data_IF_142092180029
#
_entry.id   IF_142092180029
#
_cell.length_a   1.000
_cell.length_b   1.000
_cell.length_c   1.000
_cell.angle_alpha   90.00
_cell.angle_beta   90.00
_cell.angle_gamma   90.00
#
_symmetry.space_group_name_H-M   'P 1'
#
loop_
_entity.id
_entity.type
_entity.pdbx_description
1 polymer ?
#
# COMPACT_ATOMS: atom_id res chain seq x y z
N UNK A 1 -21.84 23.26 -11.97
CA UNK A 1 -20.63 24.77 -12.71
C UNK A 1 -20.27 24.58 -11.38
N UNK A 2 -18.94 24.23 -11.57
CA UNK A 2 -17.73 24.32 -10.16
C UNK A 2 -17.77 26.19 -10.10
N UNK A 3 -17.14 25.77 -8.71
CA UNK A 3 -16.42 27.43 -8.00
C UNK A 3 -15.05 27.37 -8.16
N UNK A 4 -14.82 28.59 -8.42
CA UNK A 4 -13.43 29.43 -7.87
C UNK A 4 -13.74 30.08 -6.67
N UNK A 5 -13.25 29.59 -5.59
CA UNK A 5 -13.15 30.55 -4.05
C UNK A 5 -11.45 30.97 -4.18
N UNK A 6 -12.13 32.31 -4.28
CA UNK A 6 -10.69 33.19 -3.96
C UNK A 6 -10.60 33.89 -2.50
N UNK A 7 -9.55 33.82 -1.95
CA UNK A 7 -8.94 34.37 -0.06
C UNK A 7 -7.51 34.82 -0.90
N UNK A 8 -7.32 36.11 -0.35
CA UNK A 8 -6.15 36.56 -0.54
C UNK A 8 -5.17 35.99 -2.03
N UNK A 9 -4.15 35.91 -1.82
CA UNK A 9 -3.25 35.14 -2.82
C UNK A 9 -3.45 33.74 -3.61
N UNK A 10 -4.41 33.65 -3.30
CA UNK A 10 -4.88 32.08 -3.61
C UNK A 10 -5.94 31.78 -4.19
N UNK A 11 -6.45 30.88 -5.20
CA UNK A 11 -7.63 30.42 -5.61
C UNK A 11 -7.61 28.88 -5.02
N UNK A 12 -8.86 28.49 -4.89
CA UNK A 12 -9.34 27.12 -4.84
C UNK A 12 -10.33 26.96 -5.99
N UNK A 13 -9.68 25.64 -6.89
CA UNK A 13 -10.71 25.60 -8.00
C UNK A 13 -11.63 24.46 -7.83
N UNK A 14 -12.78 23.88 -7.48
CA UNK A 14 -13.17 23.08 -6.89
C UNK A 14 -13.24 21.99 -7.85
N UNK A 15 -13.66 21.82 -9.12
CA UNK A 15 -13.61 20.82 -10.06
C UNK A 15 -12.59 20.33 -10.10
N UNK A 16 -11.48 21.45 -10.57
CA UNK A 16 -10.19 20.74 -11.12
C UNK A 16 -9.40 20.20 -10.03
N UNK A 17 -9.90 20.61 -7.96
CA UNK A 17 -9.21 19.39 -7.34
C UNK A 17 -7.95 20.54 -7.10
N UNK A 18 -7.48 21.64 -7.13
CA UNK A 18 -6.45 22.50 -7.55
C UNK A 18 -6.73 23.39 -6.17
N UNK A 19 -5.36 24.19 -6.09
CA UNK A 19 -5.59 25.24 -4.97
C UNK A 19 -4.19 25.79 -5.64
N UNK A 20 -4.63 27.25 -6.44
CA UNK A 20 -3.18 28.16 -6.77
C UNK A 20 -2.94 28.94 -5.89
N UNK A 21 -1.76 29.80 -6.08
CA UNK A 21 -0.76 30.83 -5.57
C UNK A 21 -0.32 31.72 -6.94
N UNK A 22 -1.00 32.90 -7.31
CA UNK A 22 -0.73 33.30 -8.44
C UNK A 22 -0.46 32.18 -9.42
N UNK A 23 0.41 32.14 -10.73
CA UNK A 23 0.58 30.93 -11.49
C UNK A 23 0.76 29.99 -10.80
N UNK A 24 1.27 29.88 -10.18
CA UNK A 24 1.86 28.72 -9.03
C UNK A 24 0.98 27.34 -8.46
N UNK A 25 0.93 26.19 -9.08
CA UNK A 25 0.29 25.06 -8.29
C UNK A 25 0.52 24.85 -7.05
N UNK A 26 -0.52 24.86 -6.04
CA UNK A 26 0.04 24.36 -4.50
C UNK A 26 -0.13 22.90 -4.47
N UNK A 27 0.36 21.54 -4.13
CA UNK A 27 0.37 20.35 -3.99
C UNK A 27 -0.41 19.94 -2.96
N UNK A 28 -1.83 19.67 -2.39
CA UNK A 28 -2.86 19.34 -1.43
C UNK A 28 -3.21 17.60 -1.56
N UNK A 29 -3.29 16.93 -0.40
CA UNK A 29 -3.22 15.85 -0.37
C UNK A 29 -5.31 16.02 -0.71
N UNK A 30 -5.94 14.41 -0.99
CA UNK A 30 -7.14 14.60 -0.77
C UNK A 30 -7.99 15.16 -0.07
N UNK A 31 -7.57 14.62 1.20
CA UNK A 31 -8.34 14.94 2.46
C UNK A 31 -7.98 16.84 2.73
N UNK A 32 -6.32 16.79 2.55
CA UNK A 32 -5.77 18.14 2.64
C UNK A 32 -7.29 19.70 1.85
N UNK A 33 -7.25 19.21 0.44
CA UNK A 33 -7.96 19.99 0.08
C UNK A 33 -9.57 19.63 0.30
N UNK A 34 -10.05 18.16 0.62
CA UNK A 34 -11.37 18.58 0.82
C UNK A 34 -11.84 19.48 2.39
N UNK A 35 -10.37 19.11 3.24
CA UNK A 35 -10.47 19.94 4.23
C UNK A 35 -10.55 21.76 4.35
N UNK A 36 -9.56 21.53 3.44
CA UNK A 36 -9.53 23.13 3.01
C UNK A 36 -10.70 23.89 2.37
N UNK A 37 -11.39 23.19 1.47
CA UNK A 37 -12.76 23.63 0.97
C UNK A 37 -13.85 23.84 1.55
N UNK A 38 -14.09 22.55 2.41
CA UNK A 38 -15.07 22.81 3.33
C UNK A 38 -15.04 23.76 4.20
N UNK A 39 -13.77 24.52 4.99
CA UNK A 39 -13.45 25.42 5.96
C UNK A 39 -13.97 26.73 5.04
N UNK A 40 -13.13 26.87 3.84
CA UNK A 40 -13.72 27.93 2.53
C UNK A 40 -15.30 28.05 2.02
N UNK A 41 -15.58 27.22 2.01
CA UNK A 41 -17.13 27.41 2.04
C UNK A 41 -17.98 27.83 3.00
N UNK A 42 -17.25 27.47 4.60
CA UNK A 42 -17.89 27.99 5.74
C UNK A 42 -16.99 29.42 6.09
N UNK A 43 -16.77 30.13 5.48
CA UNK A 43 -15.59 30.89 5.58
C UNK A 43 -16.52 32.14 6.97
N UNK A 44 -15.93 32.21 7.74
CA UNK A 44 -16.11 33.17 8.81
C UNK A 44 -16.58 32.08 10.18
N UNK A 45 -17.19 31.11 9.73
CA UNK A 45 -18.41 29.97 10.50
C UNK A 45 -16.88 29.33 11.33
N UNK A 46 -17.65 29.16 12.68
CA UNK A 46 -16.57 28.02 13.60
C UNK A 46 -17.12 26.75 12.98
N UNK A 47 -16.27 25.80 12.77
CA UNK A 47 -16.53 24.33 12.16
C UNK A 47 -16.07 23.41 13.15
N UNK A 48 -17.03 22.69 13.87
CA UNK A 48 -16.27 22.00 14.94
C UNK A 48 -15.35 21.03 14.66
N UNK A 49 -14.91 20.09 15.81
CA UNK A 49 -13.69 19.22 14.98
C UNK A 49 -14.18 17.83 14.48
N UNK A 50 -15.70 17.57 15.64
CA UNK A 50 -16.41 16.66 15.00
C UNK A 50 -16.62 16.37 13.56
N UNK A 51 -17.44 17.44 13.73
CA UNK A 51 -18.08 17.55 12.31
C UNK A 51 -17.32 17.53 11.13
N UNK A 52 -15.82 18.40 11.22
CA UNK A 52 -14.74 18.04 10.29
C UNK A 52 -14.23 16.41 10.13
N UNK A 53 -14.14 15.74 10.95
CA UNK A 53 -13.92 14.54 11.26
C UNK A 53 -14.81 13.57 10.70
N UNK A 54 -15.95 13.79 10.69
CA UNK A 54 -17.47 13.32 10.00
C UNK A 54 -17.46 13.52 8.79
N UNK A 55 -16.77 14.80 8.37
CA UNK A 55 -17.51 15.08 7.11
C UNK A 55 -16.36 14.71 5.99
N UNK A 56 -14.80 14.87 6.66
CA UNK A 56 -14.03 14.76 5.60
C UNK A 56 -13.77 13.37 5.77
N UNK A 57 -13.87 12.41 7.27
CA UNK A 57 -13.32 10.80 7.32
C UNK A 57 -14.77 10.76 7.43
N UNK A 58 -15.90 10.38 6.71
CA UNK A 58 -17.04 9.82 7.27
C UNK A 58 -17.35 8.59 7.68
N UNK A 59 -16.22 7.77 7.35
CA UNK A 59 -16.44 5.76 7.34
C UNK A 59 -14.70 5.57 8.31
N UNK A 60 -14.43 6.22 9.20
CA UNK A 60 -13.44 5.80 9.46
C UNK A 60 -13.39 6.84 11.45
N UNK A 61 -12.84 5.56 12.31
CA UNK A 61 -12.77 5.66 13.58
C UNK A 61 -11.17 6.80 13.54
N UNK A 62 -11.05 8.22 13.20
CA UNK A 62 -10.09 8.93 12.85
C UNK A 62 -9.42 9.30 14.47
N UNK A 63 -8.50 9.05 15.11
CA UNK A 63 -8.30 10.05 15.96
C UNK A 63 -7.85 11.41 15.41
N UNK A 64 -8.53 12.49 16.40
CA UNK A 64 -8.43 13.57 16.57
C UNK A 64 -6.48 14.30 16.08
N UNK A 65 -5.82 13.43 16.30
CA UNK A 65 -4.11 14.02 15.82
C UNK A 65 -4.52 13.78 14.26
N UNK A 66 -4.91 13.25 13.13
CA UNK A 66 -4.81 13.03 11.92
C UNK A 66 -5.43 14.59 11.10
N UNK A 67 -7.24 15.00 11.81
CA UNK A 67 -7.64 16.46 11.76
C UNK A 67 -6.30 17.13 12.00
N UNK A 68 -5.47 17.35 13.27
CA UNK A 68 -4.73 18.47 13.12
C UNK A 68 -3.56 18.49 12.26
N UNK A 69 -3.22 16.95 12.04
CA UNK A 69 -1.94 17.16 11.14
C UNK A 69 -1.84 17.65 9.74
N UNK A 70 -3.55 17.39 9.67
CA UNK A 70 -4.17 18.11 8.15
C UNK A 70 -4.22 19.30 8.15
N UNK A 71 -4.30 19.90 9.29
CA UNK A 71 -4.71 21.19 9.51
C UNK A 71 -3.36 22.26 9.66
N UNK A 72 -2.12 21.20 10.25
CA UNK A 72 -0.76 21.71 10.16
C UNK A 72 -0.06 22.21 8.88
N UNK A 73 -0.49 20.58 8.13
CA UNK A 73 -0.07 20.17 6.87
C UNK A 73 -0.90 22.02 5.68
N UNK A 74 -2.15 22.04 6.08
CA UNK A 74 -2.40 23.81 5.18
C UNK A 74 -2.30 24.33 5.99
N UNK A 75 -1.98 24.74 6.92
CA UNK A 75 -1.28 26.08 7.51
C UNK A 75 0.05 26.14 6.58
N UNK A 76 0.81 24.94 6.81
CA UNK A 76 2.52 25.00 6.35
C UNK A 76 2.36 25.51 4.71
N UNK A 77 1.25 25.10 4.07
CA UNK A 77 0.92 25.23 2.78
C UNK A 77 0.22 26.23 1.93
N UNK A 78 -0.15 27.17 3.32
CA UNK A 78 -0.97 28.70 3.15
C UNK A 78 -0.34 29.41 3.63
N UNK A 79 1.48 29.40 4.08
CA UNK A 79 2.57 30.07 4.69
C UNK A 79 1.67 30.93 6.28
N UNK A 80 0.54 29.94 6.64
CA UNK A 80 -0.10 29.95 8.10
C UNK A 80 0.49 30.03 9.39
N UNK A 81 1.71 30.63 9.51
CA UNK A 81 2.47 30.12 10.71
C UNK A 81 1.84 30.43 11.85
N UNK A 82 1.20 32.17 11.96
CA UNK A 82 0.97 32.18 13.00
C UNK A 82 -0.83 32.14 12.59
N UNK A 83 -1.40 31.45 12.17
CA UNK A 83 -2.85 30.77 12.29
C UNK A 83 -3.65 31.80 12.14
N UNK A 84 -3.57 32.42 11.14
CA UNK A 84 -4.19 33.93 11.12
C UNK A 84 -5.17 33.58 9.69
N UNK A 85 -4.65 32.56 8.69
CA UNK A 85 -6.10 32.24 8.24
C UNK A 85 -6.93 30.91 8.32
N UNK A 86 -6.33 29.72 8.76
CA UNK A 86 -7.29 28.95 9.66
C UNK A 86 -6.49 28.91 10.84
N UNK A 87 -7.90 29.22 12.08
CA UNK A 87 -7.81 29.64 13.41
C UNK A 87 -8.03 28.56 14.03
N UNK A 88 -7.56 28.21 14.96
CA UNK A 88 -7.54 27.08 16.18
C UNK A 88 -8.48 27.81 17.33
N UNK A 89 -9.78 27.15 17.22
CA UNK A 89 -10.72 27.74 18.40
C UNK A 89 -10.60 26.52 19.24
N UNK A 90 -9.69 27.05 20.78
CA UNK A 90 -9.35 26.16 21.63
C UNK A 90 -10.59 25.31 22.28
N UNK A 91 -10.53 23.87 22.23
CA UNK A 91 -11.43 22.73 22.50
C UNK A 91 -12.56 23.05 21.63
N UNK A 92 -12.94 23.19 20.53
CA UNK A 92 -13.93 23.45 19.81
C UNK A 92 -13.88 23.10 18.31
N UNK A 93 -12.94 23.95 17.74
CA UNK A 93 -12.56 23.43 16.01
C UNK A 93 -11.73 24.54 15.52
N UNK A 94 -11.62 24.36 14.43
CA UNK A 94 -11.53 25.59 13.27
C UNK A 94 -11.87 26.63 12.93
N UNK A 95 -11.62 27.79 12.49
CA UNK A 95 -12.77 28.85 11.76
C UNK A 95 -11.48 29.55 10.57
N UNK A 96 -11.98 29.58 9.42
CA UNK A 96 -11.11 30.24 7.62
C UNK A 96 -11.97 31.61 8.19
N UNK A 97 -10.41 32.55 8.18
CA UNK A 97 -10.46 34.02 8.77
C UNK A 97 -10.95 34.70 7.61
N UNK A 98 -10.14 34.87 6.52
CA UNK A 98 -10.51 35.64 5.63
C UNK A 98 -11.49 35.84 4.72
N UNK A 99 -11.78 36.34 4.05
CA UNK A 99 -13.21 36.90 3.24
C UNK A 99 -12.77 36.19 2.18
N UNK A 100 -14.04 35.32 1.52
CA UNK A 100 -13.63 34.64 0.51
C UNK A 100 -14.91 35.15 -0.78
N UNK A 101 -14.05 35.54 -1.90
CA UNK A 101 -14.97 35.16 -2.88
C UNK A 101 -15.18 34.26 -3.91
N UNK A 102 -16.58 34.42 -4.34
CA UNK A 102 -16.89 33.14 -5.35
C UNK A 102 -16.88 33.55 -6.51
N UNK A 103 -15.73 33.13 -7.26
CA UNK A 103 -16.27 33.39 -9.03
C UNK A 103 -16.94 31.83 -9.55
N UNK A 104 -17.47 32.16 -11.01
CA UNK A 104 -18.09 30.98 -11.67
C UNK A 104 -16.57 30.68 -12.21
N UNK A 105 -16.59 29.34 -12.27
CA UNK A 105 -15.21 28.43 -13.18
C UNK A 105 -15.80 28.95 -14.53
N UNK A 106 -14.89 29.82 -15.52
CA UNK A 106 -15.43 29.68 -16.70
C UNK A 106 -15.41 28.28 -17.49
N UNK A 107 -16.71 28.22 -18.19
CA UNK A 107 -17.24 27.06 -18.41
C UNK A 107 -15.81 26.56 -19.46
N UNK A 108 -15.50 25.34 -19.55
CA UNK A 108 -14.31 24.33 -20.38
C UNK A 108 -14.94 24.58 -21.89
N UNK A 109 -14.96 25.70 -22.51
CA UNK A 109 -14.87 25.13 -24.07
C UNK A 109 -13.86 24.19 -24.52
N UNK A 110 -14.95 23.18 -24.92
CA UNK A 110 -14.03 22.22 -25.73
C UNK A 110 -13.55 22.41 -27.07
N UNK A 111 -12.46 22.17 -26.89
CA UNK A 111 -11.03 22.89 -28.25
C UNK A 111 -11.82 22.18 -29.58
N UNK A 112 -12.35 22.72 -30.42
CA UNK A 112 -13.19 22.57 -31.50
C UNK A 112 -12.10 20.97 -32.44
N UNK A 113 -12.73 20.12 -33.21
CA UNK A 113 -11.96 19.30 -33.63
C UNK A 113 -10.98 19.70 -34.60
N UNK A 114 -10.05 19.32 -34.30
CA UNK A 114 -9.05 19.93 -35.42
C UNK A 114 -8.91 19.49 -36.68
N UNK A 115 -8.87 20.34 -37.46
CA UNK A 115 -9.19 20.36 -39.43
C UNK A 115 -8.93 19.32 -39.71
N UNK A 116 -9.54 18.05 -40.15
CA UNK A 116 -8.61 17.32 -40.38
C UNK A 116 -8.33 17.70 -41.94
N UNK A 117 -6.54 16.98 -41.82
CA UNK A 117 -5.49 17.58 -43.16
C UNK A 117 -6.29 16.49 -43.75
N UNK A 118 -6.57 16.85 -44.96
CA UNK A 118 -7.02 16.20 -46.48
C UNK A 118 -5.91 15.34 -46.75
N UNK A 119 -6.60 13.87 -46.73
CA UNK A 119 -5.66 13.20 -47.07
C UNK A 119 -5.85 12.80 -48.48
N UNK A 120 -4.16 12.54 -49.09
CA UNK A 120 -4.91 12.45 -50.89
C UNK A 120 -5.64 10.88 -51.08
N UNK A 121 -5.92 10.83 -52.12
CA UNK A 121 -7.22 9.46 -52.81
C UNK A 121 -5.85 8.45 -52.95
N UNK A 122 -5.36 7.81 -52.29
CA UNK A 122 -4.87 6.31 -52.06
C UNK A 122 -5.82 4.87 -51.71
N UNK A 123 -6.61 5.35 -50.80
CA UNK A 123 -7.44 4.28 -50.24
C UNK A 123 -8.95 3.78 -50.76
N UNK A 124 -9.14 3.57 -51.93
CA UNK A 124 -10.33 2.92 -52.48
C UNK A 124 -10.13 1.42 -52.87
N UNK A 125 -9.17 0.78 -52.62
CA UNK A 125 -8.92 -0.61 -53.17
C UNK A 125 -9.07 -2.02 -51.44
N UNK A 126 -9.03 -0.77 -50.50
CA UNK A 126 -8.94 -2.22 -49.11
C UNK A 126 -10.10 -1.94 -48.62
N UNK A 127 -11.44 -1.02 -48.59
CA UNK A 127 -12.82 -1.25 -47.78
C UNK A 127 -13.63 -2.22 -48.10
N UNK A 128 -13.64 -2.85 -48.99
CA UNK A 128 -14.26 -4.34 -49.13
C UNK A 128 -13.76 -5.57 -48.46
N UNK A 129 -12.56 -5.36 -48.47
CA UNK A 129 -11.92 -6.74 -47.81
C UNK A 129 -11.74 -6.30 -46.15
N UNK A 130 -11.81 -4.95 -45.69
CA UNK A 130 -12.15 -5.48 -44.37
C UNK A 130 -13.44 -5.14 -43.67
N UNK A 131 -14.55 -4.93 -44.51
CA UNK A 131 -15.85 -5.31 -44.46
C UNK A 131 -16.17 -6.72 -44.33
N UNK A 132 -15.43 -7.49 -45.52
CA UNK A 132 -15.83 -8.67 -45.46
C UNK A 132 -15.41 -9.57 -44.01
N UNK A 133 -14.15 -9.02 -43.29
CA UNK A 133 -13.41 -9.70 -42.37
C UNK A 133 -14.08 -9.08 -41.11
N UNK A 134 -14.59 -8.02 -40.92
CA UNK A 134 -16.15 -7.76 -40.02
C UNK A 134 -17.18 -8.41 -40.09
N UNK A 135 -17.65 -9.08 -41.63
CA UNK A 135 -19.11 -9.65 -41.75
C UNK A 135 -18.57 -11.11 -40.62
N UNK A 136 -17.65 -11.78 -41.31
CA UNK A 136 -17.03 -13.02 -41.20
C UNK A 136 -16.46 -12.66 -39.53
N UNK A 137 -16.04 -11.86 -38.50
CA UNK A 137 -15.95 -12.14 -37.53
C UNK A 137 -17.63 -11.67 -36.69
N UNK A 138 -18.06 -11.27 -37.00
CA UNK A 138 -19.68 -11.19 -36.65
C UNK A 138 -20.64 -12.48 -36.51
N UNK A 139 -20.08 -12.91 -37.80
CA UNK A 139 -20.48 -14.34 -38.25
C UNK A 139 -20.25 -15.39 -37.53
N UNK A 140 -18.78 -15.35 -37.05
CA UNK A 140 -18.18 -16.50 -36.13
C UNK A 140 -18.99 -16.19 -34.44
N UNK A 141 -19.08 -15.00 -34.24
CA UNK A 141 -19.21 -14.55 -33.16
C UNK A 141 -20.79 -14.89 -32.55
N UNK A 142 -21.86 -14.93 -33.85
CA UNK A 142 -22.94 -15.36 -33.67
C UNK A 142 -23.15 -16.56 -33.88
N UNK A 143 -22.06 -17.62 -34.36
CA UNK A 143 -22.41 -19.07 -34.26
C UNK A 143 -21.44 -19.62 -33.36
N UNK A 144 -20.79 -18.65 -32.32
CA UNK A 144 -20.21 -19.36 -30.89
C UNK A 144 -21.35 -18.59 -29.49
N UNK A 145 -22.51 -18.06 -30.04
CA UNK A 145 -22.85 -17.43 -28.66
C UNK A 145 -23.39 -19.12 -27.83
N UNK A 146 -22.80 -19.29 -26.76
CA UNK A 146 -23.70 -20.47 -25.76
C UNK A 146 -25.32 -20.30 -25.67
N UNK A 147 -25.93 -21.36 -25.46
CA UNK A 147 -27.72 -20.83 -25.23
C UNK A 147 -27.65 -20.58 -24.28
N UNK A 148 -28.46 -18.94 -23.93
CA UNK A 148 -28.55 -17.59 -22.87
C UNK A 148 -28.42 -18.72 -21.63
N UNK A 149 -28.34 -19.51 -20.68
CA UNK A 149 -28.35 -19.54 -19.16
C UNK A 149 -28.30 -18.06 -18.77
N UNK A 150 -29.39 -18.23 -17.78
CA UNK A 150 -28.99 -17.26 -17.24
C UNK A 150 -27.84 -16.28 -16.28
N UNK A 151 -27.39 -15.64 -17.25
CA UNK A 151 -26.32 -14.81 -16.77
C UNK A 151 -26.80 -13.12 -16.23
N UNK A 152 -26.86 -13.41 -15.27
CA UNK A 152 -27.34 -12.09 -14.38
C UNK A 152 -26.61 -11.05 -14.94
N UNK A 153 -27.31 -9.90 -15.98
CA UNK A 153 -26.58 -8.58 -16.62
C UNK A 153 -26.39 -8.15 -15.38
N UNK A 154 -24.77 -8.01 -15.36
CA UNK A 154 -24.01 -6.82 -14.31
C UNK A 154 -24.66 -5.74 -14.96
N UNK A 155 -24.95 -4.74 -13.99
CA UNK A 155 -25.39 -3.53 -14.40
C UNK A 155 -24.05 -2.52 -14.66
N UNK A 156 -24.04 -1.59 -15.16
CA UNK A 156 -22.87 -0.44 -15.82
C UNK A 156 -22.48 0.12 -14.27
N UNK A 157 -23.40 0.32 -13.27
CA UNK A 157 -23.42 0.86 -12.23
C UNK A 157 -22.23 0.00 -10.96
N UNK A 158 -22.80 -1.33 -11.18
CA UNK A 158 -22.34 -2.47 -10.09
C UNK A 158 -20.49 -2.51 -10.83
N UNK A 159 -20.89 -2.36 -12.51
CA UNK A 159 -19.59 -2.71 -12.83
C UNK A 159 -18.11 -1.62 -12.50
N UNK A 160 -19.20 -0.39 -12.71
CA UNK A 160 -17.75 0.75 -12.20
C UNK A 160 -17.61 0.59 -10.76
N UNK A 161 -18.31 0.71 -10.02
CA UNK A 161 -18.14 0.60 -8.55
C UNK A 161 -17.13 -0.66 -8.23
N UNK A 162 -17.36 -2.05 -8.95
CA UNK A 162 -16.50 -2.68 -8.56
C UNK A 162 -14.87 -2.17 -9.43
N UNK A 163 -14.62 -1.85 -10.69
CA UNK A 163 -13.34 -1.03 -10.99
C UNK A 163 -12.82 -0.11 -9.97
N UNK A 164 -13.54 0.83 -9.45
CA UNK A 164 -13.34 1.78 -8.28
C UNK A 164 -12.88 1.18 -6.95
N UNK A 165 -13.41 -0.05 -6.64
CA UNK A 165 -13.08 -1.19 -5.70
C UNK A 165 -11.51 -1.45 -5.92
N UNK A 166 -11.32 -2.12 -7.54
CA UNK A 166 -9.73 -2.51 -7.80
C UNK A 166 -8.78 -1.76 -7.39
N UNK A 167 -9.44 -0.17 -7.74
CA UNK A 167 -8.18 0.92 -7.79
C UNK A 167 -7.83 0.96 -6.64
N UNK A 168 -8.79 1.48 -5.84
CA UNK A 168 -8.38 1.96 -4.08
C UNK A 168 -8.00 0.69 -3.00
N UNK A 169 -8.39 -0.60 -4.00
CA UNK A 169 -7.51 -1.41 -3.03
C UNK A 169 -6.21 -2.01 -3.19
N UNK A 170 -6.24 -1.93 -4.60
CA UNK A 170 -4.81 -1.73 -5.11
C UNK A 170 -3.33 -0.86 -4.30
N UNK A 171 -3.98 0.03 -4.00
CA UNK A 171 -3.33 0.52 -3.54
C UNK A 171 -2.95 0.52 -1.79
N UNK A 172 -3.33 -0.46 -1.36
CA UNK A 172 -2.53 -1.52 -0.24
C UNK A 172 -2.33 -0.43 0.83
N UNK A 173 -2.96 0.56 1.46
CA UNK A 173 -3.38 1.13 2.16
C UNK A 173 -4.84 0.74 3.08
N UNK A 174 -4.80 1.16 4.25
CA UNK A 174 -6.14 0.86 5.14
C UNK A 174 -7.00 1.18 4.63
N UNK A 175 -6.77 2.54 4.98
CA UNK A 175 -8.33 3.42 3.76
C UNK A 175 -8.44 3.08 2.78
N UNK A 176 -7.55 2.99 1.59
CA UNK A 176 -7.62 2.53 0.47
C UNK A 176 -8.69 0.62 0.08
N UNK A 177 -8.11 0.04 1.39
CA UNK A 177 -8.24 -1.06 1.00
C UNK A 177 -10.41 -1.06 1.88
N UNK A 178 -10.39 -0.16 3.13
CA UNK A 178 -11.23 -0.01 3.37
C UNK A 178 -12.80 0.65 2.32
N UNK A 179 -12.31 1.38 2.06
CA UNK A 179 -13.04 2.53 0.70
C UNK A 179 -13.08 1.50 -0.61
N UNK A 180 -11.99 0.61 -0.79
CA UNK A 180 -12.29 -0.21 -2.11
C UNK A 180 -13.41 -1.66 -1.63
N UNK A 181 -13.56 -1.84 -0.43
CA UNK A 181 -14.69 -2.76 0.29
C UNK A 181 -16.27 -2.23 0.01
N UNK A 182 -16.00 -0.53 0.30
CA UNK A 182 -17.41 -0.05 0.08
C UNK A 182 -18.21 0.13 -1.04
N UNK A 183 -16.95 0.29 -2.24
CA UNK A 183 -17.55 0.07 -3.82
C UNK A 183 -17.79 -1.33 -3.89
N UNK A 184 -17.01 -2.21 -3.44
CA UNK A 184 -17.74 -3.67 -3.93
C UNK A 184 -18.76 -4.24 -3.20
N UNK A 185 -19.66 -3.44 -1.51
CA UNK A 185 -20.83 -3.52 -1.25
C UNK A 185 -21.60 -2.89 -2.73
N UNK A 186 -21.50 -1.53 -2.95
CA UNK A 186 -22.26 -1.18 -3.70
C UNK A 186 -22.13 -1.85 -4.71
N UNK A 187 -21.42 -2.11 -5.42
CA UNK A 187 -21.52 -3.05 -6.44
C UNK A 187 -22.64 -3.98 -6.60
N UNK A 188 -22.96 -4.81 -4.80
CA UNK A 188 -23.19 -5.43 -5.02
C UNK A 188 -25.32 -5.26 -4.58
N UNK A 189 -25.38 -3.58 -4.38
CA UNK A 189 -26.99 -3.91 -4.19
C UNK A 189 -27.34 -3.30 -5.59
N UNK A 190 -27.03 -2.93 -6.61
CA UNK A 190 -27.03 -2.89 -7.72
C UNK A 190 -27.32 -4.35 -8.30
N UNK A 191 -26.38 -5.16 -7.92
CA UNK A 191 -25.90 -6.54 -8.83
C UNK A 191 -25.05 -8.27 -7.67
N UNK A 192 -26.82 -8.47 -6.83
CA UNK A 192 -26.28 -9.10 -5.93
C UNK A 192 -25.80 -10.45 -6.70
N UNK A 193 -25.68 -11.18 -7.82
CA UNK A 193 -24.65 -11.93 -8.38
C UNK A 193 -23.57 -11.35 -8.68
N UNK A 194 -23.19 -10.20 -8.26
CA UNK A 194 -21.99 -10.17 -9.20
C UNK A 194 -20.72 -10.95 -8.79
N UNK A 195 -20.13 -12.05 -9.08
CA UNK A 195 -18.81 -13.01 -8.43
C UNK A 195 -17.63 -11.92 -7.93
N UNK A 196 -17.11 -11.37 -9.07
CA UNK A 196 -15.87 -10.13 -8.99
C UNK A 196 -15.96 -9.48 -7.70
N UNK A 197 -17.13 -8.75 -7.10
CA UNK A 197 -17.81 -8.06 -5.92
C UNK A 197 -17.12 -8.95 -5.15
N UNK A 198 -17.78 -9.62 -4.92
CA UNK A 198 -17.35 -11.09 -3.66
C UNK A 198 -15.68 -11.70 -3.61
N UNK A 199 -15.10 -11.08 -4.59
CA UNK A 199 -14.20 -11.81 -4.80
C UNK A 199 -13.42 -10.56 -3.80
N UNK A 200 -13.66 -9.23 -4.68
CA UNK A 200 -12.94 -8.47 -4.21
C UNK A 200 -13.02 -7.62 -2.81
N UNK A 201 -13.78 -8.34 -1.95
CA UNK A 201 -14.65 -8.11 -0.60
C UNK A 201 -13.51 -8.95 -0.24
N UNK A 202 -13.23 -10.26 0.02
CA UNK A 202 -12.62 -11.18 0.18
C UNK A 202 -10.94 -10.85 0.01
N UNK A 203 -10.70 -10.27 -1.27
CA UNK A 203 -9.13 -9.53 -1.43
C UNK A 203 -9.17 -8.58 -0.06
N UNK A 204 -9.94 -8.24 -0.26
CA UNK A 204 -9.94 -6.52 1.35
C UNK A 204 -10.01 -7.31 2.33
N UNK A 205 -10.83 -8.36 2.51
CA UNK A 205 -10.76 -8.54 4.02
C UNK A 205 -9.63 -9.64 4.61
N UNK A 206 -8.86 -10.51 3.14
CA UNK A 206 -7.40 -11.34 3.44
C UNK A 206 -6.38 -10.22 3.45
N UNK A 207 -6.16 -8.85 2.66
CA UNK A 207 -5.22 -7.82 3.09
C UNK A 207 -5.38 -7.49 4.04
N UNK A 208 -6.32 -7.00 5.04
CA UNK A 208 -6.34 -6.89 6.56
C UNK A 208 -5.96 -7.43 7.54
N UNK A 209 -6.51 -8.60 6.95
CA UNK A 209 -6.35 -10.17 7.88
C UNK A 209 -4.51 -9.86 7.89
N UNK A 210 -4.07 -10.22 6.51
CA UNK A 210 -2.46 -10.19 6.46
C UNK A 210 -1.90 -9.09 7.26
N UNK A 211 -1.88 -7.77 7.00
CA UNK A 211 -1.06 -6.87 7.69
C UNK A 211 -1.57 -6.61 9.20
N UNK A 212 -2.46 -7.37 10.00
CA UNK A 212 -3.29 -7.13 11.62
C UNK A 212 -2.13 -8.38 12.15
N UNK A 213 -1.82 -7.62 13.19
CA UNK A 213 -1.01 -8.32 14.37
C UNK A 213 -1.42 -9.90 14.37
N UNK A 214 -0.47 -10.29 13.96
CA UNK A 214 -0.49 -12.25 14.51
C UNK A 214 -1.47 -12.45 15.68
N UNK A 215 -2.25 -13.58 15.29
CA UNK A 215 -2.53 -14.24 16.34
C UNK A 215 -3.93 -13.03 17.63
N UNK A 216 -3.96 -12.27 16.68
CA UNK A 216 -5.09 -10.92 17.18
C UNK A 216 -7.00 -11.39 16.98
N UNK A 217 -7.55 -11.07 17.57
CA UNK A 217 -8.72 -11.45 17.18
C UNK A 217 -9.67 -10.71 16.18
N UNK A 218 -9.10 -9.67 15.76
CA UNK A 218 -9.53 -8.65 14.62
C UNK A 218 -8.53 -9.64 12.86
N UNK A 219 -7.43 -10.47 13.48
CA UNK A 219 -6.85 -11.21 12.66
C UNK A 219 -7.60 -11.89 12.19
N UNK A 220 -8.12 -12.88 13.11
CA UNK A 220 -9.02 -14.19 12.52
C UNK A 220 -10.41 -13.92 12.20
N UNK A 221 -10.67 -13.10 13.14
CA UNK A 221 -12.37 -12.15 12.24
C UNK A 221 -11.80 -11.74 10.71
N UNK A 222 -10.94 -10.77 10.70
CA UNK A 222 -11.26 -10.49 8.68
C UNK A 222 -10.73 -12.10 7.84
N UNK A 223 -9.82 -13.03 8.66
CA UNK A 223 -9.39 -14.36 7.50
C UNK A 223 -10.59 -15.07 7.78
N UNK A 224 -11.29 -15.33 8.46
CA UNK A 224 -12.81 -15.67 8.59
C UNK A 224 -13.78 -14.65 7.25
N UNK A 225 -13.78 -13.61 7.46
CA UNK A 225 -14.84 -13.09 6.80
C UNK A 225 -14.00 -13.17 5.44
N UNK A 226 -13.49 -13.48 4.86
CA UNK A 226 -12.10 -13.37 3.62
C UNK A 226 -12.60 -14.57 3.17
N UNK A 227 -12.34 -15.84 3.83
CA UNK A 227 -12.75 -17.24 3.32
C UNK A 227 -14.24 -17.44 2.67
N UNK A 228 -15.14 -16.89 4.00
CA UNK A 228 -16.44 -16.80 3.32
C UNK A 228 -16.85 -15.78 2.55
N UNK A 229 -16.50 -14.79 2.25
CA UNK A 229 -16.39 -14.47 0.67
C UNK A 229 -15.86 -14.97 -0.29
N UNK A 230 -14.91 -15.35 -0.52
CA UNK A 230 -14.49 -16.25 -1.63
C UNK A 230 -15.03 -17.61 -1.73
N UNK A 231 -15.23 -18.21 -0.88
CA UNK A 231 -16.59 -19.23 -1.16
C UNK A 231 -18.23 -18.89 -1.97
N UNK A 232 -18.43 -17.86 -1.31
CA UNK A 232 -19.63 -17.36 -1.72
C UNK A 232 -19.64 -16.57 -3.31
N UNK A 233 -18.34 -16.12 -3.61
CA UNK A 233 -17.84 -15.84 -5.05
C UNK A 233 -17.85 -17.38 -6.08
N UNK A 234 -16.82 -18.15 -5.75
CA UNK A 234 -17.09 -19.29 -6.06
C UNK A 234 -18.71 -20.41 -6.45
N UNK A 235 -19.20 -20.16 -5.31
CA UNK A 235 -20.46 -20.54 -5.34
C UNK A 235 -21.42 -20.01 -6.96
N UNK A 236 -21.30 -18.67 -7.18
CA UNK A 236 -21.50 -17.71 -7.98
C UNK A 236 -21.08 -18.31 -9.60
N UNK A 237 -20.07 -18.34 -9.33
CA UNK A 237 -19.01 -18.58 -10.72
C UNK A 237 -17.77 -19.05 -10.51
N UNK A 238 -17.72 -20.66 -10.06
CA UNK A 238 -16.88 -22.01 -9.87
C UNK A 238 -15.58 -21.67 -11.14
N UNK A 239 -15.93 -21.18 -11.88
CA UNK A 239 -14.73 -20.23 -13.37
C UNK A 239 -13.64 -18.87 -12.82
N UNK A 240 -14.28 -18.26 -11.56
CA UNK A 240 -13.42 -16.87 -11.54
C UNK A 240 -12.10 -16.65 -10.95
N UNK A 241 -10.93 -16.74 -11.52
CA UNK A 241 -9.75 -17.13 -11.34
C UNK A 241 -9.56 -16.37 -9.97
N UNK A 242 -10.09 -15.58 -9.51
CA UNK A 242 -9.74 -14.28 -8.31
C UNK A 242 -10.14 -14.68 -7.20
N UNK A 243 -11.62 -15.60 -7.80
CA UNK A 243 -12.15 -16.10 -6.11
C UNK A 243 -11.47 -17.73 -5.26
N UNK A 244 -10.77 -18.34 -6.52
CA UNK A 244 -9.91 -18.94 -6.21
C UNK A 244 -8.69 -18.91 -5.28
N UNK A 245 -7.79 -17.47 -5.99
CA UNK A 245 -6.74 -16.71 -5.00
C UNK A 245 -7.24 -16.13 -4.01
N UNK A 246 -8.25 -15.70 -3.52
CA UNK A 246 -8.42 -15.16 -2.62
C UNK A 246 -8.81 -16.01 -1.62
N UNK A 247 -9.25 -16.98 -1.71
CA UNK A 247 -9.76 -18.74 -1.28
C UNK A 247 -7.93 -18.95 -0.86
N UNK A 248 -6.91 -19.36 -1.78
CA UNK A 248 -5.84 -20.01 -1.10
C UNK A 248 -4.81 -18.54 -0.28
N UNK A 249 -5.56 -17.67 -0.38
CA UNK A 249 -4.34 -16.99 0.16
C UNK A 249 -5.16 -16.63 1.70
N UNK A 250 -6.72 -16.66 1.91
CA UNK A 250 -6.79 -17.01 3.11
C UNK A 250 -6.63 -17.80 4.06
N UNK A 251 -6.63 -19.35 3.23
CA UNK A 251 -6.51 -20.04 3.65
C UNK A 251 -5.19 -20.41 4.10
N UNK A 252 -4.38 -20.02 2.92
CA UNK A 252 -2.41 -20.02 3.47
C UNK A 252 -2.37 -19.08 5.04
N UNK A 253 -2.95 -17.92 5.05
CA UNK A 253 -2.72 -17.29 5.98
C UNK A 253 -3.56 -18.25 7.70
N UNK A 254 -4.38 -18.67 7.41
CA UNK A 254 -4.91 -19.27 8.71
C UNK A 254 -4.19 -20.87 9.03
N UNK A 255 -3.73 -21.30 7.86
CA UNK A 255 -2.74 -22.84 7.79
C UNK A 255 -3.47 -24.25 8.46
N UNK A 256 -4.71 -24.23 8.53
CA UNK A 256 -5.18 -25.32 8.38
C UNK A 256 -5.40 -26.80 7.78
N UNK A 257 -5.03 -26.25 5.90
CA UNK A 257 -4.53 -27.35 4.93
C UNK A 257 -4.19 -26.53 3.82
N UNK A 258 -2.89 -27.22 3.43
CA UNK A 258 -1.68 -26.80 2.69
C UNK A 258 -2.19 -27.56 1.60
N UNK A 259 -2.74 -28.64 1.48
CA UNK A 259 -3.00 -29.31 0.01
C UNK A 259 -4.11 -28.64 -0.75
N UNK A 260 -5.13 -28.29 -0.03
CA UNK A 260 -6.35 -27.55 -0.75
C UNK A 260 -6.00 -26.20 -0.98
N UNK A 261 -4.71 -25.34 -0.35
CA UNK A 261 -4.13 -24.03 -0.42
C UNK A 261 -3.87 -24.47 -2.05
N UNK A 262 -2.98 -25.15 -1.85
CA UNK A 262 -1.70 -25.17 -2.79
C UNK A 262 -2.89 -25.34 -4.37
N UNK A 263 -3.87 -26.31 -4.29
CA UNK A 263 -4.37 -26.53 -5.70
C UNK A 263 -6.06 -25.49 -5.60
N UNK A 264 -6.10 -24.08 -4.49
CA UNK A 264 -6.90 -22.90 -5.07
C UNK A 264 -6.28 -22.40 -5.71
N UNK A 265 -4.60 -21.83 -5.16
CA UNK A 265 -3.69 -21.09 -6.19
C UNK A 265 -3.80 -21.50 -7.46
N UNK A 266 -3.01 -23.10 -7.80
CA UNK A 266 -2.93 -23.83 -8.93
C UNK A 266 -4.14 -23.48 -9.96
N UNK A 267 -5.64 -23.38 -9.34
CA UNK A 267 -6.96 -23.70 -10.16
C UNK A 267 -6.77 -21.75 -10.55
N UNK A 268 -6.56 -21.27 -9.61
CA UNK A 268 -6.91 -19.60 -10.35
C UNK A 268 -5.64 -19.56 -11.18
N UNK A 269 -4.52 -19.72 -10.84
CA UNK A 269 -3.42 -19.37 -12.45
C UNK A 269 -4.27 -20.10 -13.41
N UNK A 270 -4.71 -21.67 -13.52
CA UNK A 270 -5.23 -22.46 -14.74
C UNK A 270 -6.47 -21.51 -15.22
N UNK A 271 -7.05 -20.72 -14.53
CA UNK A 271 -8.71 -20.04 -14.99
C UNK A 271 -8.17 -18.80 -15.52
N UNK A 272 -7.15 -18.29 -14.95
CA UNK A 272 -6.44 -16.80 -15.59
C UNK A 272 -5.38 -17.04 -15.23
N UNK A 273 -4.61 -17.10 -16.02
CA UNK A 273 -3.15 -16.64 -16.37
C UNK A 273 -2.42 -15.86 -16.48
N UNK A 274 -3.22 -14.81 -16.42
CA UNK A 274 -2.61 -13.45 -16.24
C UNK A 274 -3.01 -12.51 -15.15
N UNK A 275 -3.21 -13.18 -14.25
CA UNK A 275 -3.94 -12.78 -12.65
C UNK A 275 -2.33 -12.82 -12.27
N UNK A 276 -1.85 -11.28 -12.16
CA UNK A 276 -0.76 -11.15 -11.48
C UNK A 276 -0.73 -11.56 -9.97
N UNK A 277 -1.74 -10.67 -9.26
CA UNK A 277 -1.57 -10.82 -8.08
C UNK A 277 -1.96 -12.86 -7.07
N UNK A 278 -2.53 -13.77 -8.21
CA UNK A 278 -3.03 -15.04 -7.72
C UNK A 278 -1.12 -15.81 -7.53
N UNK A 279 -0.65 -15.36 -8.30
CA UNK A 279 0.91 -15.54 -8.64
C UNK A 279 1.97 -14.82 -7.43
N UNK A 280 1.66 -13.89 -7.07
CA UNK A 280 2.15 -12.56 -6.13
C UNK A 280 1.52 -13.36 -4.34
N UNK A 281 0.25 -13.98 -4.63
CA UNK A 281 -0.04 -14.65 -3.19
C UNK A 281 0.36 -16.07 -3.08
N UNK A 282 0.40 -16.86 -4.13
CA UNK A 282 1.12 -17.95 -4.49
C UNK A 282 2.81 -18.17 -4.25
N UNK A 283 3.31 -17.46 -4.54
CA UNK A 283 4.91 -17.10 -3.98
C UNK A 283 5.18 -16.43 -2.65
N UNK A 284 4.13 -15.85 -2.10
CA UNK A 284 4.34 -15.72 -0.88
C UNK A 284 4.18 -16.91 0.17
N UNK A 285 3.01 -17.57 -0.21
CA UNK A 285 3.20 -19.09 0.36
C UNK A 285 4.23 -20.04 0.13
N UNK A 286 4.72 -20.73 -1.53
CA UNK A 286 5.70 -20.97 -1.06
C UNK A 286 7.10 -20.52 -0.29
N UNK A 287 7.15 -19.33 -0.44
CA UNK A 287 8.37 -18.94 0.54
C UNK A 287 8.17 -18.73 2.08
N UNK A 288 6.92 -18.90 2.72
CA UNK A 288 6.79 -19.15 3.86
C UNK A 288 6.82 -20.66 4.54
N UNK A 289 6.74 -21.52 3.26
CA UNK A 289 7.12 -23.20 2.97
C UNK A 289 8.12 -23.54 3.09
N UNK A 290 9.52 -22.68 2.85
CA UNK A 290 10.69 -22.83 2.30
C UNK A 290 11.05 -23.27 0.95
N UNK A 291 10.05 -22.79 -0.04
CA UNK A 291 10.53 -22.94 -1.36
C UNK A 291 10.88 -21.75 -1.97
N UNK A 292 11.64 -21.35 -1.67
CA UNK A 292 12.58 -20.26 -2.37
C UNK A 292 12.62 -19.82 -3.39
N UNK A 293 13.13 -21.03 -4.17
CA UNK A 293 12.92 -20.91 -5.61
C UNK A 293 11.79 -20.71 -6.45
N UNK A 294 10.62 -21.92 -6.19
CA UNK A 294 9.54 -21.42 -6.30
C UNK A 294 8.98 -20.44 -6.35
N UNK A 295 9.11 -19.60 -5.06
CA UNK A 295 8.47 -18.33 -4.20
C UNK A 295 8.80 -17.44 -5.65
N UNK A 296 10.24 -17.13 -5.99
CA UNK A 296 11.08 -16.44 -6.79
C UNK A 296 10.70 -16.78 -8.84
N UNK A 297 10.11 -17.76 -8.65
CA UNK A 297 9.47 -17.97 -10.42
C UNK A 297 8.47 -17.80 -10.56
N UNK A 298 7.42 -17.85 -9.59
CA UNK A 298 5.89 -17.01 -9.11
C UNK A 298 6.20 -15.37 -9.42
N UNK A 299 6.94 -14.93 -8.51
CA UNK A 299 6.79 -13.74 -8.20
C UNK A 299 7.68 -13.02 -9.65
N UNK A 300 8.65 -13.50 -10.51
CA UNK A 300 8.74 -13.14 -11.75
C UNK A 300 7.74 -12.80 -12.68
N UNK A 301 6.84 -14.30 -12.71
CA UNK A 301 5.94 -14.30 -13.22
C UNK A 301 5.15 -13.00 -13.44
N UNK A 302 4.61 -12.80 -11.58
CA UNK A 302 3.76 -12.12 -11.27
C UNK A 302 4.18 -10.42 -12.07
N UNK A 303 5.84 -9.90 -11.89
CA UNK A 303 6.53 -8.89 -12.46
C UNK A 303 5.98 -8.78 -13.77
N UNK A 304 6.54 -10.04 -14.69
CA UNK A 304 6.16 -10.15 -16.13
C UNK A 304 4.92 -9.29 -16.78
N UNK A 305 3.91 -10.06 -15.32
CA UNK A 305 2.63 -9.50 -15.68
C UNK A 305 2.03 -8.31 -15.62
N UNK A 306 2.56 -7.50 -14.28
CA UNK A 306 2.38 -6.17 -13.57
C UNK A 306 3.78 -5.61 -13.76
N UNK A 307 4.35 -5.24 -14.40
CA UNK A 307 5.58 -4.75 -14.36
C UNK A 307 5.53 -3.48 -13.46
N UNK A 308 4.52 -2.33 -13.32
CA UNK A 308 4.31 -1.14 -12.40
C UNK A 308 4.08 -1.25 -11.29
N UNK A 309 3.50 -2.73 -10.64
CA UNK A 309 2.70 -2.56 -9.77
C UNK A 309 4.04 -2.33 -8.66
N UNK A 310 3.96 -1.37 -7.62
CA UNK A 310 4.90 -1.63 -6.74
C UNK A 310 4.98 -2.42 -5.39
N UNK A 311 3.90 -3.09 -5.08
CA UNK A 311 3.89 -4.12 -4.46
C UNK A 311 4.60 -5.57 -4.97
N UNK A 312 4.19 -5.82 -5.79
CA UNK A 312 5.08 -7.15 -6.74
C UNK A 312 6.43 -6.79 -6.74
N UNK A 313 7.01 -5.54 -6.87
CA UNK A 313 8.16 -5.35 -7.46
C UNK A 313 8.93 -5.34 -6.00
N UNK A 314 8.54 -4.66 -4.75
CA UNK A 314 8.57 -4.84 -3.46
C UNK A 314 8.97 -6.50 -2.75
N UNK A 315 7.99 -6.69 -3.25
CA UNK A 315 7.98 -8.60 -2.78
C UNK A 315 8.77 -9.06 -2.87
N UNK A 316 9.07 -9.44 -4.70
CA UNK A 316 9.87 -9.43 -5.34
C UNK A 316 11.71 -9.35 -4.34
N UNK A 317 11.83 -8.05 -4.52
CA UNK A 317 12.99 -7.44 -3.82
C UNK A 317 13.38 -8.17 -2.11
N UNK A 318 12.06 -8.38 -1.65
CA UNK A 318 12.02 -8.76 -0.53
C UNK A 318 12.17 -10.69 0.15
N UNK A 319 11.81 -10.79 -1.18
CA UNK A 319 12.12 -12.17 -1.11
C UNK A 319 13.29 -12.52 -1.40
N UNK A 320 14.55 -12.16 -2.18
CA UNK A 320 15.44 -11.89 -2.52
C UNK A 320 16.28 -11.68 -1.62
N UNK A 321 16.02 -10.99 -0.74
CA UNK A 321 16.77 -10.32 0.44
C UNK A 321 17.21 -11.65 1.16
N UNK A 322 15.45 -12.26 1.51
CA UNK A 322 16.11 -13.15 2.95
C UNK A 322 16.45 -14.50 1.84
N UNK A 323 16.02 -14.82 0.83
CA UNK A 323 16.93 -15.96 -0.04
C UNK A 323 18.44 -15.55 -0.21
N UNK A 324 18.96 -14.38 0.70
CA UNK A 324 20.21 -13.98 0.56
C UNK A 324 20.97 -13.72 -0.94
N UNK A 325 20.16 -13.44 -2.04
CA UNK A 325 20.37 -13.06 -3.13
C UNK A 325 20.71 -11.53 -3.26
N UNK A 326 21.44 -10.72 -2.68
CA UNK A 326 21.58 -9.58 -1.97
C UNK A 326 21.80 -8.47 -3.63
N UNK A 327 22.73 -9.08 -4.20
CA UNK A 327 23.21 -8.14 -5.20
C UNK A 327 21.73 -7.89 -6.40
N UNK A 328 20.95 -9.33 -6.58
CA UNK A 328 20.05 -8.84 -7.18
C UNK A 328 18.38 -8.13 -6.24
N UNK A 329 18.52 -8.25 -5.30
CA UNK A 329 17.33 -7.63 -3.80
C UNK A 329 17.65 -6.10 -4.44
N UNK A 330 19.17 -5.63 -4.22
CA UNK A 330 19.84 -4.42 -4.61
C UNK A 330 18.85 -3.20 -5.37
N UNK A 331 19.21 -4.43 -6.78
CA UNK A 331 18.77 -3.96 -7.88
C UNK A 331 17.32 -3.67 -8.23
N UNK A 332 17.14 -4.88 -8.17
CA UNK A 332 14.93 -5.01 -8.08
C UNK A 332 14.41 -3.75 -6.84
N UNK A 333 14.95 -3.50 -5.89
CA UNK A 333 14.75 -2.44 -4.81
C UNK A 333 15.31 -1.22 -5.59
N UNK A 334 15.69 -0.56 -5.93
CA UNK A 334 16.34 0.37 -7.31
C UNK A 334 15.27 0.56 -8.19
N UNK A 335 15.13 -0.38 -8.64
CA UNK A 335 14.31 -0.30 -9.89
C UNK A 335 12.41 -0.22 -9.02
N UNK A 336 12.16 -0.59 -7.91
CA UNK A 336 10.98 -0.49 -7.34
C UNK A 336 11.08 0.86 -6.74
N UNK A 337 11.70 2.02 -6.55
CA UNK A 337 11.95 2.90 -6.39
C UNK A 337 11.84 3.63 -7.18
N UNK A 338 12.23 3.51 -8.67
CA UNK A 338 12.28 4.18 -9.55
C UNK A 338 10.56 4.17 -9.95
N UNK A 339 9.91 3.36 -10.04
CA UNK A 339 8.55 3.61 -10.22
C UNK A 339 7.85 3.99 -8.92
N UNK A 340 7.94 4.11 -7.43
CA UNK A 340 7.12 4.60 -6.60
C UNK A 340 8.37 5.15 -5.66
N UNK A 341 9.05 6.77 -5.94
CA UNK A 341 9.76 7.06 -5.22
C UNK A 341 9.37 7.97 -4.09
N UNK A 342 8.28 8.06 -3.44
CA UNK A 342 8.15 8.84 -2.10
C UNK A 342 7.83 7.75 -1.36
N UNK A 343 7.86 6.26 -1.76
CA UNK A 343 7.95 5.26 -0.57
C UNK A 343 8.79 4.65 0.42
N UNK A 344 8.66 5.04 1.42
CA UNK A 344 9.91 4.92 2.19
C UNK A 344 10.29 3.60 2.38
N UNK A 345 9.27 2.67 2.61
CA UNK A 345 9.66 1.00 2.58
C UNK A 345 10.93 0.71 1.42
N UNK A 346 10.71 1.53 0.09
CA UNK A 346 11.71 1.13 -1.10
C UNK A 346 13.11 1.35 -0.68
N UNK A 347 13.69 2.59 -0.10
CA UNK A 347 14.69 3.27 0.77
C UNK A 347 15.00 2.32 1.40
N UNK A 348 14.28 1.84 2.44
CA UNK A 348 14.14 0.96 3.84
C UNK A 348 15.01 0.07 3.33
N UNK A 349 14.41 -1.00 2.11
CA UNK A 349 14.40 -2.25 1.69
C UNK A 349 15.86 -2.32 0.74
N UNK A 350 16.31 -1.08 0.19
CA UNK A 350 17.72 -1.05 -0.87
C UNK A 350 18.58 -0.82 0.36
N UNK A 351 18.73 -0.16 1.38
CA UNK A 351 19.65 0.52 2.45
C UNK A 351 19.99 -0.98 2.92
N UNK A 352 18.65 -2.52 3.22
CA UNK A 352 18.85 -3.05 3.87
C UNK A 352 19.97 -4.10 3.11
N UNK A 353 19.98 -4.21 1.66
CA UNK A 353 20.51 -5.49 0.71
C UNK A 353 21.79 -4.59 0.51
N UNK A 354 22.22 -2.85 0.59
CA UNK A 354 22.93 -2.48 0.06
C UNK A 354 23.98 -2.78 1.79
N UNK A 355 23.49 -2.88 2.75
CA UNK A 355 23.58 -3.06 4.09
C UNK A 355 24.57 -4.64 3.82
N UNK A 356 24.38 -5.24 3.62
CA UNK A 356 24.54 -6.52 3.28
C UNK A 356 25.73 -6.57 2.03
N UNK A 357 25.52 -6.16 1.69
CA UNK A 357 26.99 -5.57 0.64
C UNK A 357 28.13 -4.89 0.71
N UNK A 358 27.60 -4.81 1.82
CA UNK A 358 28.88 -3.94 3.00
C UNK A 358 29.10 -2.45 2.35
N UNK A 359 28.18 -2.09 1.50
CA UNK A 359 28.38 -0.98 0.64
C UNK A 359 27.65 0.15 1.80
N UNK A 360 28.30 0.33 2.99
CA UNK A 360 27.52 0.73 3.54
C UNK A 360 27.18 2.32 4.22
N UNK A 361 27.70 3.06 3.48
CA UNK A 361 28.03 4.67 2.73
C UNK A 361 26.87 4.92 2.11
N UNK A 362 26.44 3.96 1.09
CA UNK A 362 24.70 3.81 0.45
C UNK A 362 23.87 3.77 1.05
N UNK A 363 24.03 2.35 1.83
CA UNK A 363 23.01 2.29 3.25
C UNK A 363 22.37 2.99 3.85
N UNK A 364 23.39 3.95 4.86
CA UNK A 364 23.75 5.09 5.35
C UNK A 364 22.38 6.23 4.64
N UNK A 365 22.80 6.43 3.17
CA UNK A 365 22.31 7.49 2.62
C UNK A 365 20.97 7.06 2.07
N UNK A 366 20.81 5.90 1.79
CA UNK A 366 19.12 5.37 1.43
C UNK A 366 18.41 5.47 2.70
N UNK A 367 19.04 4.92 4.13
CA UNK A 367 18.15 5.18 5.85
C UNK A 367 18.02 6.43 5.61
N UNK A 368 18.80 7.36 5.27
CA UNK A 368 18.15 8.59 6.01
C UNK A 368 17.33 9.08 4.90
N UNK A 369 17.06 9.11 3.74
CA UNK A 369 16.24 9.11 2.47
C UNK A 369 14.49 8.59 3.06
N UNK A 370 14.92 7.52 3.21
CA UNK A 370 13.73 6.55 4.42
C UNK A 370 13.63 7.86 5.34
N UNK A 371 14.16 7.90 6.25
CA UNK A 371 13.64 9.12 7.23
C UNK A 371 13.51 10.33 6.89
N UNK A 372 13.71 11.29 5.96
CA UNK A 372 13.04 12.42 5.15
C UNK A 372 11.29 11.71 5.21
N UNK A 373 10.93 10.98 4.96
CA UNK A 373 9.51 10.47 4.54
C UNK A 373 9.15 9.99 5.47
N UNK A 374 9.60 8.93 6.77
CA UNK A 374 9.29 9.03 7.85
C UNK A 374 9.93 9.20 9.15
N UNK A 375 10.45 10.13 9.45
CA UNK A 375 11.56 11.04 10.74
C UNK A 375 10.88 10.02 11.82
N UNK A 376 10.11 9.23 12.07
CA UNK A 376 9.94 8.63 13.29
C UNK A 376 10.12 7.09 12.86
N UNK A 377 9.99 6.42 12.28
CA UNK A 377 10.30 5.30 12.08
C UNK A 377 11.48 4.34 12.42
N UNK A 378 11.65 3.28 13.96
CA UNK A 378 11.99 2.89 14.40
C UNK A 378 13.01 1.81 14.09
N UNK A 379 12.85 1.30 12.88
CA UNK A 379 13.04 0.00 12.39
C UNK A 379 13.96 0.88 11.56
N UNK A 380 13.84 1.75 10.54
CA UNK A 380 15.35 2.98 9.86
C UNK A 380 15.89 3.27 10.71
N UNK A 381 15.57 4.34 11.66
CA UNK A 381 16.23 4.49 12.67
C UNK A 381 17.78 3.66 13.47
N UNK A 382 16.90 2.38 13.63
CA UNK A 382 17.58 0.79 14.33
C UNK A 382 18.73 1.00 13.52
N UNK A 383 18.71 0.84 11.52
CA UNK A 383 18.84 0.19 10.32
C UNK A 383 20.44 1.53 10.45
N UNK A 384 20.32 2.43 10.28
CA UNK A 384 21.04 3.31 10.08
C UNK A 384 21.66 3.64 11.18
N UNK A 385 21.12 3.66 12.69
CA UNK A 385 22.60 3.08 14.11
C UNK A 385 23.43 2.18 13.68
N UNK A 386 23.02 0.81 13.60
CA UNK A 386 23.51 -0.48 12.85
C UNK A 386 24.76 -0.08 12.15
N UNK A 387 24.27 0.39 10.89
CA UNK A 387 25.65 1.05 9.54
C UNK A 387 26.76 1.52 10.48
N UNK A 388 26.04 2.96 10.80
CA UNK A 388 26.96 4.02 11.52
C UNK A 388 27.74 3.07 12.95
N UNK A 389 27.45 1.96 13.54
CA UNK A 389 28.36 1.25 14.27
C UNK A 389 29.34 0.27 13.28
N UNK A 390 28.84 0.32 12.34
CA UNK A 390 29.89 -1.23 11.97
C UNK A 390 30.62 -0.05 10.87
N UNK A 391 30.85 0.87 10.23
CA UNK A 391 31.07 2.11 9.78
C UNK A 391 32.39 2.97 10.62
N UNK A 392 32.60 2.51 11.87
CA UNK A 392 33.62 3.47 13.04
C UNK A 392 33.05 4.56 13.34
N UNK A 393 31.52 4.71 13.06
CA UNK A 393 30.77 6.32 13.61
C UNK A 393 29.84 6.20 15.04
N UNK A 394 30.88 5.56 16.28
CA UNK A 394 30.18 5.57 17.55
C UNK A 394 28.89 6.21 17.86
N UNK A 395 29.57 7.36 17.85
CA UNK A 395 28.87 8.78 18.13
C UNK A 395 27.78 8.74 17.40
N UNK A 396 27.78 8.53 16.42
CA UNK A 396 26.02 8.86 15.42
C UNK A 396 25.17 7.34 16.05
N UNK A 397 26.34 6.41 15.52
CA UNK A 397 25.06 5.13 16.36
C UNK A 397 24.37 5.18 17.58
N UNK A 398 25.23 5.84 18.74
CA UNK A 398 25.21 6.10 20.25
C UNK A 398 23.74 7.31 20.30
N UNK A 399 23.85 7.88 19.24
CA UNK A 399 22.85 9.39 19.06
C UNK A 399 21.33 8.91 18.55
N UNK A 400 21.64 7.89 17.86
CA UNK A 400 20.27 7.27 17.30
C UNK A 400 19.54 6.07 18.80
N UNK A 401 20.56 5.52 19.05
CA UNK A 401 20.05 4.61 20.02
C UNK A 401 19.23 4.81 21.09
N UNK A 402 20.05 6.51 21.71
CA UNK A 402 19.60 7.10 22.67
C UNK A 402 18.05 7.68 22.49
N UNK A 403 18.05 8.35 20.82
CA UNK A 403 16.52 8.80 20.66
C UNK A 403 15.44 7.51 20.38
N UNK A 404 16.14 5.89 20.24
CA UNK A 404 15.27 5.07 19.78
C UNK A 404 15.11 4.37 21.37
N UNK A 405 15.44 4.28 21.89
CA UNK A 405 15.59 4.10 23.28
C UNK A 405 14.29 4.46 24.31
N UNK A 406 13.85 5.63 23.74
CA UNK A 406 13.15 6.94 24.48
C UNK A 406 11.84 6.56 23.83
N UNK A 407 11.61 5.80 22.63
CA UNK A 407 10.19 5.22 22.04
C UNK A 407 9.46 4.39 22.98
N UNK A 408 8.16 4.66 22.49
CA UNK A 408 7.32 3.82 23.07
C UNK A 408 6.05 3.73 21.73
N UNK A 409 6.35 2.05 21.55
CA UNK A 409 6.73 1.07 22.22
C UNK A 409 8.15 0.74 22.09
N UNK A 410 9.03 0.25 23.06
CA UNK A 410 10.59 0.20 23.24
C UNK A 410 11.10 -0.66 21.71
N UNK A 411 11.81 -0.12 20.88
CA UNK A 411 12.12 -1.19 19.66
C UNK A 411 13.48 -1.80 20.13
N UNK A 412 13.08 -2.72 21.03
CA UNK A 412 13.88 -3.87 21.86
C UNK A 412 14.82 -4.61 20.53
N UNK A 413 14.41 -5.30 19.68
CA UNK A 413 14.88 -5.85 18.45
C UNK A 413 16.10 -5.03 17.91
N UNK A 414 15.51 -3.72 17.18
CA UNK A 414 16.80 -2.79 16.90
C UNK A 414 17.65 -2.53 17.80
N UNK A 415 17.86 -2.37 19.20
CA UNK A 415 18.34 -1.84 20.31
C UNK A 415 19.42 -3.06 20.00
N UNK A 416 18.69 -4.06 20.27
CA UNK A 416 19.88 -4.90 20.11
C UNK A 416 20.37 -5.56 19.17
N UNK A 417 20.10 -5.34 17.89
CA UNK A 417 21.11 -5.54 17.05
C UNK A 417 22.47 -3.89 16.81
N UNK A 418 21.90 -2.86 17.23
CA UNK A 418 22.71 -1.74 17.11
C UNK A 418 23.77 -2.06 18.31
N UNK A 419 23.19 -2.33 19.24
CA UNK A 419 24.11 -2.65 20.65
C UNK A 419 25.24 -3.81 20.15
N UNK A 420 24.55 -4.62 19.70
CA UNK A 420 25.64 -6.08 19.23
C UNK A 420 26.95 -5.31 18.38
N UNK A 421 26.25 -4.44 17.47
CA UNK A 421 27.39 -3.76 16.67
C UNK A 421 28.57 -3.05 17.04
N UNK A 422 27.73 -2.05 18.13
CA UNK A 422 28.88 -1.49 18.92
C UNK A 422 29.65 -2.30 20.20
N UNK A 423 29.75 -3.67 19.64
CA UNK A 423 30.51 -4.45 20.60
C UNK A 423 29.64 -5.11 21.61
N UNK A 424 28.84 -4.65 22.12
CA UNK A 424 28.09 -4.76 23.27
C UNK A 424 27.32 -6.15 23.89
N UNK A 425 27.75 -7.69 23.01
CA UNK A 425 27.12 -8.24 23.01
C UNK A 425 26.28 -8.72 23.83
N UNK A 426 26.84 -8.86 25.58
CA UNK A 426 25.84 -9.34 26.83
C UNK A 426 24.88 -8.34 26.52
N UNK A 427 24.63 -7.17 26.05
CA UNK A 427 23.33 -6.19 26.28
C UNK A 427 23.14 -6.39 25.57
N UNK A 428 23.36 -6.72 24.20
CA UNK A 428 22.42 -6.52 22.94
C UNK A 428 21.49 -8.35 23.11
N UNK A 429 22.38 -9.30 23.85
CA UNK A 429 21.22 -10.51 24.17
C UNK A 429 20.37 -10.07 25.49
N UNK A 430 20.36 -9.33 26.04
CA UNK A 430 19.78 -8.96 27.16
C UNK A 430 17.89 -8.04 26.56
N UNK A 431 18.24 -7.41 25.58
CA UNK A 431 17.88 -6.54 24.98
C UNK A 431 16.86 -7.35 23.84
N UNK A 432 17.43 -8.53 23.39
CA UNK A 432 17.12 -9.77 22.33
C UNK A 432 16.08 -10.20 22.78
N UNK A 433 16.69 -10.70 24.58
CA UNK A 433 15.17 -11.05 25.43
C UNK A 433 14.31 -10.41 26.01
N UNK A 434 14.42 -8.86 26.07
CA UNK A 434 12.77 -8.39 26.28
C UNK A 434 12.26 -7.89 25.12
N UNK A 435 12.62 -7.76 23.74
CA UNK A 435 12.24 -7.90 22.25
C UNK A 435 10.97 -9.04 22.36
N UNK A 436 11.54 -10.43 22.22
CA UNK A 436 11.00 -11.32 23.01
C UNK A 436 9.65 -11.79 23.99
N UNK A 437 9.94 -11.44 25.07
CA UNK A 437 8.97 -10.95 26.26
C UNK A 437 7.98 -9.81 26.02
N UNK A 438 8.43 -9.16 25.08
CA UNK A 438 7.75 -7.88 24.93
C UNK A 438 6.53 -7.88 23.30
N UNK A 439 6.80 -9.31 22.92
CA UNK A 439 6.34 -9.85 21.24
C UNK A 439 6.76 -8.65 20.48
N UNK A 440 8.01 -7.95 20.60
CA UNK A 440 8.27 -6.99 19.67
C UNK A 440 8.09 -7.12 18.24
N UNK A 441 7.47 -6.20 17.26
CA UNK A 441 7.06 -6.68 15.87
C UNK A 441 7.93 -7.96 14.91
N UNK A 442 9.55 -7.32 15.33
CA UNK A 442 10.27 -7.85 14.39
C UNK A 442 10.95 -9.00 14.60
N UNK A 443 10.56 -9.73 15.93
CA UNK A 443 10.80 -11.07 16.35
C UNK A 443 10.56 -12.16 15.66
N UNK A 444 9.48 -12.02 14.56
CA UNK A 444 8.67 -12.75 13.95
C UNK A 444 10.02 -12.77 12.40
N UNK A 445 11.01 -11.83 12.46
CA UNK A 445 12.26 -12.20 11.30
C UNK A 445 12.82 -12.08 11.61
N UNK A 446 13.14 -12.37 13.15
CA UNK A 446 14.46 -13.37 13.74
C UNK A 446 14.89 -14.33 13.01
N UNK A 447 14.21 -15.36 12.62
CA UNK A 447 15.06 -16.46 12.04
C UNK A 447 15.86 -16.14 10.45
N UNK A 448 15.05 -15.34 9.86
CA UNK A 448 15.41 -15.39 8.41
C UNK A 448 16.48 -13.56 8.31
N UNK A 449 16.44 -12.97 9.20
CA UNK A 449 17.09 -11.56 9.27
C UNK A 449 18.57 -11.99 9.18
N UNK A 450 19.38 -11.41 8.32
CA UNK A 450 20.76 -11.92 8.31
C UNK A 450 21.83 -10.99 9.71
N UNK A 451 20.88 -9.80 9.84
CA UNK A 451 21.55 -9.07 11.05
C UNK A 451 22.23 -9.78 12.01
N UNK A 452 21.00 -10.88 12.44
CA UNK A 452 20.62 -11.13 13.61
C UNK A 452 21.70 -12.66 13.44
N UNK A 453 22.53 -13.14 12.13
CA UNK A 453 23.05 -14.21 12.48
C UNK A 453 24.00 -14.78 13.86
N UNK A 454 24.75 -13.49 13.65
CA UNK A 454 25.56 -13.82 15.23
C UNK A 454 25.47 -13.81 16.27
N UNK A 455 23.85 -13.05 16.45
CA UNK A 455 23.55 -13.07 17.70
C UNK A 455 23.10 -14.45 17.76
N UNK A 456 22.19 -14.78 16.84
CA UNK A 456 21.74 -16.75 16.63
C UNK A 456 23.06 -17.91 16.93
N UNK A 457 24.12 -17.41 16.37
CA UNK A 457 25.53 -18.20 16.73
C UNK A 457 25.66 -17.99 18.42
N UNK A 458 25.31 -16.99 18.73
CA UNK A 458 25.99 -16.57 20.72
C UNK A 458 25.04 -17.17 21.50
N UNK A 459 23.90 -16.94 21.11
CA UNK A 459 22.54 -17.29 21.92
C UNK A 459 22.35 -19.08 21.90
N UNK A 460 22.82 -19.61 21.09
CA UNK A 460 23.15 -20.99 20.54
C UNK A 460 23.94 -22.04 21.39
N UNK A 461 25.65 -21.36 21.79
CA UNK A 461 26.43 -21.45 22.37
C UNK A 461 26.01 -21.36 24.06
N UNK A 462 25.12 -19.93 24.71
CA UNK A 462 24.96 -19.83 25.94
C UNK A 462 23.50 -20.54 26.49
N UNK A 463 23.26 -21.59 25.45
CA UNK A 463 21.96 -22.13 25.97
C UNK A 463 22.41 -23.87 26.22
N UNK A 464 23.80 -24.17 25.69
CA UNK A 464 24.54 -25.05 26.12
C UNK A 464 25.42 -25.18 27.16
N UNK A 465 25.86 -24.17 27.68
CA UNK A 465 26.54 -24.23 28.86
C UNK A 465 25.78 -25.43 29.69
N UNK A 466 26.71 -26.68 30.64
CA UNK A 466 25.88 -26.97 31.37
C UNK A 466 25.76 -26.54 32.93
N UNK A 467 24.93 -26.72 33.36
CA UNK A 467 24.94 -26.33 35.09
C UNK A 467 26.63 -27.62 35.65
N UNK A 468 27.39 -26.58 35.51
CA UNK A 468 28.44 -27.54 35.99
C UNK A 468 28.62 -25.97 37.47
N UNK A 469 27.99 -26.16 38.73
CA UNK A 469 28.43 -25.99 39.93
C UNK A 469 27.31 -25.98 40.21
N UNK A 470 26.91 -27.18 41.11
CA UNK A 470 26.36 -27.17 42.69
C UNK A 470 26.28 -28.89 42.87
#
# INVERSE_FOLDING_TARGET
MGHIYEFGQFRLHETAGKLTRGDDELHLTAKGFATLLYLVERAGSLVPKDELLERIWPDGFVEPANLTQTIYVLRKTLDDADAQIIETVPGRGYRFAPPVQLAAEPEHVTPAPARARRMQPFLRVLWPACAAVIALVLMALRSSAPSAGQSSSVSLEAHRDYVLGRYYWSQRTYPGVVLGMRYFKAALQSSPGYAQAYAGIADSYAIIGYYSAANSAPRARALALARAAAQRAIALDPNLGEAHASLGFSDSLIGENDRETVREFQRSIALDPGYATAREWYSWYLFYHHDSQGALDQMEQARNLDPLSPIINFALANQLFFSRRYEEASEQWHQAISIDPNTEIGFYGAGLADEQLGLFQLAAKEFRHALTLSPKDPDTMGALAYVLARTQQPDGARRLLAKISRMKPVPAYDIALVTDALGQRTEALRWLALAESQHDRNVASYPMDPRMDDLRHAASLGRKAPDSNA
#
